data_IF_056462536072
#
_entry.id   IF_056462536072
#
_cell.length_a   1.000
_cell.length_b   1.000
_cell.length_c   1.000
_cell.angle_alpha   90.00
_cell.angle_beta   90.00
_cell.angle_gamma   90.00
#
_symmetry.space_group_name_H-M   'P 1'
#
loop_
_entity.id
_entity.type
_entity.pdbx_description
1 polymer ?
#
# COMPACT_ATOMS: atom_id res chain seq x y z
N UNK A 1 48.22 -8.18 -46.99
CA UNK A 1 47.93 -8.66 -48.03
C UNK A 1 46.81 -7.65 -48.94
N UNK A 2 46.52 -7.12 -49.62
CA UNK A 2 45.29 -6.62 -50.69
C UNK A 2 43.97 -7.68 -50.82
N UNK A 3 42.96 -7.19 -50.89
CA UNK A 3 42.34 -7.40 -52.00
C UNK A 3 40.70 -6.81 -51.29
N UNK A 4 39.86 -5.88 -51.50
CA UNK A 4 39.09 -5.87 -53.21
C UNK A 4 38.29 -6.56 -53.54
N UNK A 5 36.63 -6.28 -53.56
CA UNK A 5 36.24 -5.31 -53.68
C UNK A 5 34.43 -5.65 -54.06
N UNK A 6 33.04 -4.81 -54.52
CA UNK A 6 33.09 -3.90 -54.86
C UNK A 6 32.42 -2.95 -54.07
N UNK A 7 31.15 -2.44 -55.38
CA UNK A 7 29.79 -1.53 -55.05
C UNK A 7 28.94 -1.72 -55.76
N UNK A 8 27.70 -2.12 -55.75
CA UNK A 8 26.44 -1.65 -56.87
C UNK A 8 25.45 -1.32 -55.43
N UNK A 9 24.41 0.00 -55.69
CA UNK A 9 24.65 1.00 -57.26
C UNK A 9 23.08 1.14 -57.08
N UNK A 10 22.67 2.51 -57.06
CA UNK A 10 21.30 3.28 -57.00
C UNK A 10 21.16 3.54 -58.24
N UNK A 11 19.87 3.54 -58.49
CA UNK A 11 18.80 4.46 -59.51
C UNK A 11 17.51 4.63 -58.40
N UNK A 12 17.39 6.42 -58.58
CA UNK A 12 16.26 7.10 -58.71
C UNK A 12 15.24 7.46 -59.79
N UNK A 13 14.29 8.06 -59.45
CA UNK A 13 13.34 8.95 -60.55
C UNK A 13 12.26 8.12 -60.69
N UNK A 14 10.94 8.51 -61.54
CA UNK A 14 10.30 9.91 -61.48
C UNK A 14 9.00 9.68 -61.33
N UNK A 15 8.12 10.65 -60.89
CA UNK A 15 6.69 10.24 -60.57
C UNK A 15 6.51 11.47 -61.61
N UNK A 16 5.04 11.28 -62.16
CA UNK A 16 4.34 12.44 -62.55
C UNK A 16 2.74 11.66 -63.36
N UNK A 17 1.65 12.45 -63.13
CA UNK A 17 0.57 12.45 -64.32
C UNK A 17 -0.73 11.16 -64.17
N UNK A 18 -2.04 11.51 -64.25
CA UNK A 18 -2.88 12.42 -63.82
C UNK A 18 -4.11 12.03 -64.65
N UNK A 19 -5.32 12.33 -64.21
CA UNK A 19 -6.77 12.06 -64.69
C UNK A 19 -6.92 10.97 -64.65
N UNK A 20 -8.50 10.07 -64.17
CA UNK A 20 -9.57 11.00 -63.94
C UNK A 20 -10.58 11.00 -64.77
N UNK A 21 -11.36 10.26 -64.90
CA UNK A 21 -12.87 9.77 -65.64
C UNK A 21 -13.77 8.80 -64.16
N UNK A 22 -14.89 9.31 -63.62
CA UNK A 22 -15.91 9.82 -63.69
C UNK A 22 -16.57 8.35 -64.36
N UNK A 23 -17.91 7.69 -64.03
CA UNK A 23 -18.92 7.65 -63.15
C UNK A 23 -20.07 6.73 -63.08
N UNK A 24 -20.54 6.31 -61.74
CA UNK A 24 -22.20 5.92 -61.44
C UNK A 24 -22.52 4.87 -62.75
N UNK A 25 -22.85 3.77 -61.85
CA UNK A 25 -24.37 3.01 -61.83
C UNK A 25 -24.20 2.19 -60.87
N UNK A 26 -25.52 1.67 -60.52
CA UNK A 26 -26.09 1.27 -58.88
C UNK A 26 -26.82 0.13 -59.12
N UNK A 27 -26.82 -1.27 -57.98
CA UNK A 27 -28.01 -2.08 -58.29
C UNK A 27 -27.52 -3.36 -59.27
N UNK A 28 -27.67 -4.85 -58.68
CA UNK A 28 -28.25 -5.42 -57.99
C UNK A 28 -27.84 -6.31 -57.23
N UNK A 29 -28.42 -6.47 -56.24
CA UNK A 29 -28.15 -7.64 -54.83
C UNK A 29 -28.92 -9.21 -55.53
N UNK A 30 -28.12 -10.23 -56.08
CA UNK A 30 -28.42 -11.51 -56.03
C UNK A 30 -27.30 -12.34 -55.42
N UNK A 31 -27.63 -12.93 -54.34
CA UNK A 31 -26.27 -14.33 -53.99
C UNK A 31 -26.67 -15.54 -54.41
N UNK A 32 -25.96 -16.08 -55.31
CA UNK A 32 -25.47 -17.55 -55.90
C UNK A 32 -24.33 -18.11 -55.42
N UNK A 33 -24.61 -18.94 -54.62
CA UNK A 33 -22.56 -19.90 -54.40
C UNK A 33 -22.38 -20.40 -55.30
N UNK A 34 -20.55 -20.06 -55.66
CA UNK A 34 -19.84 -20.87 -56.46
C UNK A 34 -19.05 -21.12 -55.37
N UNK A 35 -19.07 -22.68 -55.24
CA UNK A 35 -17.95 -23.75 -54.67
C UNK A 35 -16.73 -23.49 -55.87
N UNK A 36 -15.70 -23.10 -55.38
CA UNK A 36 -14.36 -23.48 -55.72
C UNK A 36 -13.32 -23.92 -54.51
N UNK A 37 -12.77 -24.77 -54.52
CA UNK A 37 -11.77 -24.93 -55.69
C UNK A 37 -10.15 -25.15 -55.36
N UNK A 38 -9.79 -26.25 -55.02
CA UNK A 38 -8.42 -26.12 -54.43
C UNK A 38 -7.05 -25.24 -54.61
N UNK A 39 -6.53 -24.55 -54.65
CA UNK A 39 -5.07 -24.35 -53.99
C UNK A 39 -4.73 -23.88 -53.18
N UNK A 40 -3.60 -24.98 -52.95
CA UNK A 40 -2.11 -24.84 -51.54
C UNK A 40 -2.47 -23.42 -51.31
N UNK A 41 -2.92 -23.04 -50.25
CA UNK A 41 -2.32 -22.21 -49.45
C UNK A 41 -1.28 -22.25 -48.49
N UNK A 42 -0.57 -20.89 -48.86
CA UNK A 42 0.76 -21.55 -48.12
C UNK A 42 0.06 -20.70 -46.63
N UNK A 43 0.58 -22.28 -45.38
CA UNK A 43 0.05 -21.99 -44.29
C UNK A 43 0.48 -20.59 -43.66
N UNK A 44 -0.60 -20.24 -43.09
CA UNK A 44 0.28 -18.77 -42.40
C UNK A 44 0.87 -18.93 -40.83
N UNK A 45 1.79 -18.25 -40.78
CA UNK A 45 2.55 -18.33 -38.94
C UNK A 45 2.35 -18.72 -38.36
N UNK A 46 2.25 -19.96 -38.00
CA UNK A 46 2.47 -20.94 -36.70
C UNK A 46 1.79 -19.37 -35.69
N UNK A 47 1.14 -18.83 -35.38
CA UNK A 47 0.51 -17.78 -34.02
C UNK A 47 0.48 -18.80 -32.59
N UNK A 48 1.09 -18.10 -31.76
CA UNK A 48 0.78 -18.47 -30.37
C UNK A 48 -0.26 -19.30 -29.95
N UNK A 49 -1.35 -19.35 -30.43
CA UNK A 49 -2.40 -19.69 -30.15
C UNK A 49 -2.86 -21.40 -30.47
N UNK A 50 -1.79 -21.63 -31.84
CA UNK A 50 -2.05 -22.70 -32.36
C UNK A 50 -1.02 -23.55 -32.35
N UNK A 51 -0.28 -23.75 -31.04
CA UNK A 51 0.89 -24.47 -30.36
C UNK A 51 0.00 -24.82 -28.99
N UNK A 52 -1.27 -23.90 -28.42
CA UNK A 52 -1.96 -24.04 -27.17
C UNK A 52 -3.11 -23.72 -27.25
N UNK A 53 -3.69 -24.65 -27.91
CA UNK A 53 -5.31 -24.00 -28.14
C UNK A 53 -6.31 -23.87 -27.33
N UNK A 54 -6.58 -22.86 -26.60
CA UNK A 54 -7.78 -22.40 -26.17
C UNK A 54 -7.75 -22.78 -24.51
N UNK A 55 -6.33 -23.05 -24.15
CA UNK A 55 -6.09 -23.34 -22.67
C UNK A 55 -6.12 -22.53 -21.98
N UNK A 56 -7.53 -21.93 -21.71
CA UNK A 56 -7.76 -20.76 -20.40
C UNK A 56 -7.47 -21.82 -18.71
N UNK A 57 -6.06 -22.12 -18.94
CA UNK A 57 -5.92 -22.61 -17.51
C UNK A 57 -5.93 -21.67 -16.41
N UNK A 58 -6.89 -20.70 -16.11
CA UNK A 58 -7.43 -20.39 -14.77
C UNK A 58 -8.15 -21.79 -13.83
N UNK A 59 -7.57 -22.67 -14.33
CA UNK A 59 -7.67 -23.72 -12.90
C UNK A 59 -7.79 -23.16 -11.35
N UNK A 60 -8.80 -22.31 -11.07
CA UNK A 60 -8.53 -21.88 -9.79
C UNK A 60 -8.71 -23.62 -9.21
N UNK A 61 -7.29 -24.06 -8.51
CA UNK A 61 -7.39 -25.39 -8.18
C UNK A 61 -8.17 -25.38 -6.86
N UNK A 62 -9.26 -25.97 -6.39
CA UNK A 62 -9.90 -26.14 -5.37
C UNK A 62 -8.86 -26.32 -3.67
N UNK A 63 -9.41 -25.19 -3.10
CA UNK A 63 -8.68 -25.44 -2.17
C UNK A 63 -8.72 -26.64 -1.09
N UNK A 64 -6.94 -26.85 -0.77
CA UNK A 64 -6.77 -28.28 -0.22
C UNK A 64 -7.53 -28.65 0.62
N UNK A 65 -8.07 -29.80 0.75
CA UNK A 65 -9.00 -30.52 1.77
C UNK A 65 -8.30 -31.91 2.18
N UNK A 66 -8.42 -32.41 3.49
CA UNK A 66 -8.15 -32.83 4.00
C UNK A 66 -8.97 -34.39 3.11
N UNK A 67 -8.69 -35.61 3.48
CA UNK A 67 -9.81 -36.58 2.79
C UNK A 67 -10.32 -37.39 3.98
N UNK A 68 -11.79 -37.46 3.78
CA UNK A 68 -12.48 -38.09 5.05
C UNK A 68 -12.56 -36.73 6.26
N UNK A 69 -12.53 -35.53 6.21
CA UNK A 69 -12.87 -34.33 6.83
C UNK A 69 -14.28 -34.39 7.40
N UNK A 70 -14.68 -34.33 8.53
CA UNK A 70 -16.09 -34.07 8.81
C UNK A 70 -15.59 -32.71 9.45
N UNK A 71 -16.83 -31.48 8.79
CA UNK A 71 -16.44 -30.40 9.21
C UNK A 71 -16.80 -30.24 10.90
N UNK A 72 -16.23 -29.09 11.69
CA UNK A 72 -16.04 -29.30 13.15
C UNK A 72 -16.49 -27.90 13.60
N UNK A 73 -16.70 -27.43 14.87
CA UNK A 73 -16.21 -26.27 15.02
C UNK A 73 -15.84 -25.97 15.68
N UNK A 74 -14.36 -25.01 15.96
CA UNK A 74 -13.43 -25.21 16.84
C UNK A 74 -13.61 -23.68 17.43
N UNK A 75 -14.36 -23.94 18.74
CA UNK A 75 -14.78 -23.05 19.24
C UNK A 75 -14.03 -22.36 20.38
N UNK A 76 -12.91 -23.32 21.02
CA UNK A 76 -11.99 -23.15 22.00
C UNK A 76 -10.94 -22.34 21.13
N UNK A 77 -10.67 -22.69 20.21
CA UNK A 77 -9.86 -22.46 19.41
C UNK A 77 -9.95 -20.50 18.92
N UNK A 78 -11.33 -20.12 18.31
CA UNK A 78 -12.21 -19.09 18.00
C UNK A 78 -11.78 -18.21 19.09
N UNK A 79 -11.89 -18.18 20.82
CA UNK A 79 -12.17 -17.69 21.81
C UNK A 79 -10.39 -17.43 22.31
N UNK A 80 -9.41 -18.44 21.72
CA UNK A 80 -8.18 -18.38 21.82
C UNK A 80 -7.87 -17.10 20.81
N UNK A 81 -8.54 -16.98 19.60
CA UNK A 81 -8.28 -16.17 18.92
C UNK A 81 -8.73 -14.51 19.15
N UNK A 82 -9.84 -14.08 19.56
CA UNK A 82 -10.42 -13.73 20.20
C UNK A 82 -9.70 -12.77 21.52
N UNK A 83 -8.98 -13.47 22.38
CA UNK A 83 -7.83 -13.35 23.38
C UNK A 83 -6.57 -12.99 23.21
N UNK A 84 -6.09 -13.67 21.83
CA UNK A 84 -5.21 -12.94 21.12
C UNK A 84 -5.09 -11.45 20.57
N UNK A 85 -6.07 -11.13 19.98
CA UNK A 85 -6.71 -9.89 19.31
C UNK A 85 -7.04 -8.91 20.13
N UNK A 86 -7.29 -9.21 21.35
CA UNK A 86 -7.22 -8.55 22.62
C UNK A 86 -6.27 -7.94 23.42
N UNK A 87 -5.52 -9.02 23.27
CA UNK A 87 -3.76 -9.01 23.62
C UNK A 87 -3.19 -8.24 23.17
N UNK A 88 -3.47 -7.70 21.71
CA UNK A 88 -2.89 -6.65 21.21
C UNK A 88 -2.72 -5.11 21.99
N UNK A 89 -3.76 -5.15 23.12
CA UNK A 89 -3.68 -3.90 23.76
C UNK A 89 -2.45 -4.36 24.38
N UNK A 90 -2.48 -2.90 25.10
CA UNK A 90 -1.89 -2.10 26.56
C UNK A 90 -2.27 -2.77 27.05
N UNK A 91 -2.15 -3.35 28.30
CA UNK A 91 -2.89 -2.94 29.90
C UNK A 91 -3.09 -1.51 29.89
N UNK A 92 -4.30 -1.13 29.74
CA UNK A 92 -4.74 0.20 29.76
C UNK A 92 -4.40 0.55 28.84
N UNK A 93 -4.49 1.16 27.60
CA UNK A 93 -3.92 2.45 26.93
C UNK A 93 -5.14 3.58 27.94
N UNK A 94 -4.50 4.12 29.13
CA UNK A 94 -5.16 5.29 29.77
C UNK A 94 -5.30 6.41 28.49
N UNK A 95 -6.25 6.62 27.65
CA UNK A 95 -6.98 8.20 27.32
C UNK A 95 -7.25 8.59 28.10
N UNK A 96 -7.23 9.80 28.59
CA UNK A 96 -7.38 10.54 29.60
C UNK A 96 -8.57 10.92 29.42
N UNK A 97 -9.35 10.68 30.76
CA UNK A 97 -10.52 10.58 31.14
C UNK A 97 -11.16 11.57 30.96
N UNK A 98 -10.41 13.44 30.69
CA UNK A 98 -10.71 14.25 29.80
C UNK A 98 -10.33 14.30 28.88
N UNK A 99 -10.65 14.86 27.57
CA UNK A 99 -11.14 15.51 26.31
C UNK A 99 -10.00 15.72 26.01
N UNK A 100 -9.31 16.76 25.21
CA UNK A 100 -8.36 17.68 24.72
C UNK A 100 -8.84 18.78 25.89
N UNK A 101 -7.98 19.50 26.46
CA UNK A 101 -8.21 20.55 27.40
C UNK A 101 -8.64 21.53 26.48
N UNK A 102 -9.89 22.23 27.10
CA UNK A 102 -10.52 23.66 26.02
C UNK A 102 -10.17 24.30 27.14
N UNK A 103 -10.48 26.16 26.33
CA UNK A 103 -10.45 27.08 27.15
C UNK A 103 -11.13 28.10 25.97
N UNK A 104 -12.73 28.74 26.63
CA UNK A 104 -13.45 29.33 25.91
C UNK A 104 -13.24 30.45 25.98
N UNK A 105 -12.87 31.50 24.88
CA UNK A 105 -12.29 32.80 24.91
C UNK A 105 -13.53 33.55 25.48
N UNK A 106 -12.59 34.79 26.25
CA UNK A 106 -13.99 35.53 27.12
C UNK A 106 -13.31 37.14 26.34
N UNK A 107 -14.16 38.32 27.10
CA UNK A 107 -14.16 39.30 26.45
C UNK A 107 -13.33 40.29 26.78
N UNK A 108 -11.57 39.77 26.29
CA UNK A 108 -10.69 40.79 26.53
C UNK A 108 -9.32 39.57 26.64
N UNK A 109 -9.12 38.61 26.17
CA UNK A 109 -8.53 37.28 26.23
C UNK A 109 -7.80 37.85 24.38
N UNK A 110 -6.62 38.03 24.43
CA UNK A 110 -6.06 37.41 23.08
C UNK A 110 -4.84 35.84 22.94
N UNK A 111 -4.74 35.53 21.56
CA UNK A 111 -4.01 34.33 22.17
C UNK A 111 -2.87 33.81 22.92
N UNK A 112 -1.62 35.05 22.58
CA UNK A 112 -1.10 35.85 23.66
C UNK A 112 -1.27 35.36 25.25
N UNK A 113 -2.47 36.18 25.50
CA UNK A 113 -2.29 35.82 27.08
C UNK A 113 -3.13 34.50 27.63
N UNK A 114 -3.90 33.84 26.47
CA UNK A 114 -4.16 32.59 26.31
C UNK A 114 -2.69 31.67 26.72
N UNK A 115 -2.29 31.82 25.68
CA UNK A 115 -0.84 31.01 25.28
C UNK A 115 0.11 31.14 26.90
N UNK A 116 0.21 32.37 27.46
CA UNK A 116 0.93 32.67 29.07
C UNK A 116 0.10 31.99 29.67
N UNK A 117 -1.36 32.16 29.34
CA UNK A 117 -2.24 31.28 30.80
C UNK A 117 -1.75 29.81 31.36
N UNK A 118 -0.92 29.02 29.65
CA UNK A 118 -0.88 27.29 29.72
C UNK A 118 0.21 27.35 29.25
N UNK A 119 1.23 28.23 29.93
CA UNK A 119 3.02 28.32 29.85
C UNK A 119 3.15 27.57 28.39
N UNK A 120 2.63 28.31 26.92
CA UNK A 120 2.78 27.71 25.86
C UNK A 120 2.99 28.67 24.41
N UNK A 121 3.24 28.11 23.46
CA UNK A 121 3.13 29.17 22.45
C UNK A 121 1.86 29.91 21.98
N UNK A 122 2.02 31.00 20.90
CA UNK A 122 0.80 31.14 20.21
C UNK A 122 0.96 30.37 19.21
N UNK A 123 1.95 30.00 18.24
CA UNK A 123 2.18 29.03 17.71
C UNK A 123 1.95 27.48 17.37
N UNK A 124 2.13 27.05 19.27
CA UNK A 124 1.80 25.80 19.28
C UNK A 124 -0.11 26.17 19.25
N UNK A 125 -0.53 26.89 20.04
CA UNK A 125 -2.23 27.21 20.05
C UNK A 125 -3.15 27.57 18.61
N UNK A 126 -2.34 28.38 17.50
CA UNK A 126 -2.81 28.43 16.29
C UNK A 126 -2.30 27.33 15.24
N UNK A 127 -1.64 26.59 15.36
CA UNK A 127 -1.65 24.42 14.36
C UNK A 127 -2.63 23.94 15.41
N UNK A 128 -2.79 23.40 16.85
CA UNK A 128 -3.98 23.18 17.80
C UNK A 128 -5.13 23.15 17.44
N UNK A 129 -5.27 24.47 16.50
CA UNK A 129 -6.73 25.09 16.74
C UNK A 129 -7.21 25.34 14.99
N UNK A 130 -6.16 25.43 14.08
CA UNK A 130 -6.13 25.61 12.86
C UNK A 130 -6.32 27.21 12.48
N UNK A 131 -5.79 27.81 13.19
CA UNK A 131 -5.93 29.36 13.82
C UNK A 131 -4.81 30.10 12.47
N UNK A 132 -5.46 30.66 11.13
CA UNK A 132 -4.71 31.52 10.51
C UNK A 132 -4.33 32.66 10.74
N UNK A 133 -4.82 33.35 11.69
CA UNK A 133 -4.81 34.65 12.56
C UNK A 133 -4.81 35.13 14.00
N UNK A 134 -3.52 34.96 14.52
CA UNK A 134 -4.23 34.88 16.12
C UNK A 134 -4.61 36.32 16.68
N UNK A 135 -5.24 37.32 15.57
CA UNK A 135 -5.87 38.54 16.32
C UNK A 135 -7.51 38.01 16.05
N UNK A 136 -7.73 36.99 15.31
CA UNK A 136 -9.49 36.85 15.12
C UNK A 136 -9.85 35.79 16.43
N UNK A 137 -10.08 35.71 17.28
CA UNK A 137 -10.16 35.23 18.19
C UNK A 137 -11.73 35.64 18.43
N UNK A 138 -12.79 35.19 18.67
CA UNK A 138 -14.43 35.33 18.97
C UNK A 138 -14.91 35.12 20.58
N UNK A 139 -15.33 35.46 21.08
CA UNK A 139 -15.47 35.37 22.69
C UNK A 139 -16.75 34.12 22.27
N UNK A 140 -16.69 33.23 23.61
CA UNK A 140 -17.30 32.05 23.38
C UNK A 140 -16.94 31.22 22.62
N UNK A 141 -15.56 31.35 21.35
CA UNK A 141 -14.63 30.45 20.68
C UNK A 141 -14.06 29.26 21.65
N UNK A 142 -14.61 28.38 21.42
CA UNK A 142 -13.34 27.08 22.38
C UNK A 142 -12.27 26.79 21.94
N UNK A 143 -11.61 26.42 22.04
CA UNK A 143 -9.86 26.45 21.98
C UNK A 143 -9.49 25.16 22.46
N UNK A 144 -8.72 24.06 21.59
CA UNK A 144 -8.08 23.44 22.28
C UNK A 144 -6.64 24.01 22.82
N UNK A 145 -6.39 23.44 24.18
CA UNK A 145 -5.08 23.71 24.51
C UNK A 145 -3.99 22.97 24.18
N UNK A 146 -3.02 23.29 23.70
CA UNK A 146 -1.82 22.04 23.57
C UNK A 146 -1.08 21.79 24.04
N UNK A 147 -0.63 20.64 25.12
CA UNK A 147 -0.17 20.79 26.53
C UNK A 147 1.35 20.72 26.05
N UNK A 148 2.11 21.05 27.20
CA UNK A 148 3.53 21.34 26.90
C UNK A 148 4.06 19.88 26.94
N UNK A 149 5.22 19.49 25.63
CA UNK A 149 6.05 19.06 25.83
C UNK A 149 7.14 19.52 27.24
N UNK A 150 7.52 18.60 27.81
CA UNK A 150 8.32 18.98 28.78
C UNK A 150 9.85 19.20 28.22
N UNK A 151 10.33 20.46 28.17
CA UNK A 151 11.53 21.14 27.68
C UNK A 151 12.28 20.59 26.01
N UNK A 152 12.58 21.80 25.57
CA UNK A 152 13.12 21.39 24.78
C UNK A 152 14.68 21.07 24.67
N UNK A 153 15.10 19.73 24.95
CA UNK A 153 15.98 19.55 25.26
C UNK A 153 16.61 19.00 24.06
N UNK A 154 17.82 19.01 23.17
CA UNK A 154 18.15 18.34 22.54
C UNK A 154 18.03 16.79 22.61
N UNK A 155 17.16 16.48 22.45
CA UNK A 155 16.37 15.08 21.85
C UNK A 155 16.52 14.48 20.86
N UNK A 156 16.27 13.21 20.15
CA UNK A 156 15.92 12.73 19.17
C UNK A 156 14.66 13.31 18.65
N UNK A 157 14.84 14.03 16.99
CA UNK A 157 13.92 14.41 16.14
C UNK A 157 12.69 13.74 16.33
N UNK A 158 11.53 13.77 17.17
CA UNK A 158 10.32 13.20 17.15
C UNK A 158 10.04 12.35 18.30
N UNK A 159 8.93 12.10 18.46
CA UNK A 159 8.43 10.71 19.23
C UNK A 159 9.57 9.89 19.73
N UNK A 160 9.42 9.75 21.04
CA UNK A 160 9.96 8.21 21.54
C UNK A 160 9.19 7.39 20.89
N UNK A 161 9.94 5.93 20.39
CA UNK A 161 9.56 4.99 19.81
C UNK A 161 10.12 3.71 20.67
N UNK A 162 8.95 2.69 21.09
CA UNK A 162 9.14 1.76 21.77
C UNK A 162 8.30 0.80 20.48
N UNK A 163 9.28 -0.27 20.88
CA UNK A 163 9.14 -1.60 19.72
C UNK A 163 8.38 -2.40 20.67
N UNK A 164 6.45 -3.17 20.71
CA UNK A 164 6.15 -3.65 21.12
C UNK A 164 6.40 -5.54 20.32
N UNK A 165 5.36 -6.06 21.09
CA UNK A 165 5.60 -7.57 20.53
C UNK A 165 4.53 -8.38 20.84
N UNK A 166 3.82 -8.87 20.05
CA UNK A 166 2.53 -10.31 20.02
C UNK A 166 3.07 -11.03 19.79
N UNK A 167 2.96 -12.36 20.14
CA UNK A 167 3.25 -13.73 19.71
C UNK A 167 1.87 -14.48 19.61
N UNK A 168 1.41 -15.25 18.90
CA UNK A 168 0.18 -16.13 20.01
C UNK A 168 0.82 -17.50 18.47
N UNK A 169 0.43 -18.55 19.77
CA UNK A 169 0.45 -19.99 19.26
C UNK A 169 -1.08 -20.19 19.34
N UNK A 170 -2.01 -20.87 18.09
CA UNK A 170 -3.25 -21.59 18.76
C UNK A 170 -3.07 -23.04 18.03
N UNK A 171 -3.30 -23.71 18.82
CA UNK A 171 -3.39 -25.24 18.55
C UNK A 171 -5.02 -25.78 18.11
N UNK A 172 -5.07 -26.06 16.56
CA UNK A 172 -6.40 -26.46 16.20
C UNK A 172 -6.81 -27.58 16.42
N UNK A 173 -6.20 -28.53 17.51
CA UNK A 173 -6.07 -29.89 17.80
C UNK A 173 -6.58 -30.67 16.36
N UNK A 174 -6.51 -30.10 15.24
CA UNK A 174 -6.12 -31.19 13.73
C UNK A 174 -5.48 -31.66 13.79
N UNK A 175 -4.97 -32.70 13.06
CA UNK A 175 -3.54 -32.75 12.77
C UNK A 175 -3.61 -32.43 10.98
N UNK A 176 -2.28 -31.76 10.99
CA UNK A 176 -1.43 -31.53 9.94
C UNK A 176 -1.46 -32.01 8.69
N UNK A 177 -1.90 -32.34 7.24
CA UNK A 177 -1.95 -33.07 6.34
C UNK A 177 -0.51 -32.39 5.34
N UNK A 178 0.04 -33.18 4.60
CA UNK A 178 0.61 -32.59 3.66
C UNK A 178 0.00 -33.17 2.14
N UNK A 179 1.12 -32.03 1.29
CA UNK A 179 0.29 -32.20 0.09
C UNK A 179 0.13 -33.48 -1.05
N UNK A 180 0.76 -34.47 -0.41
CA UNK A 180 0.44 -36.04 -0.32
C UNK A 180 -0.84 -36.39 0.51
N UNK A 181 -1.47 -35.51 1.04
CA UNK A 181 -2.83 -36.21 2.42
C UNK A 181 -2.64 -37.16 3.09
N UNK A 182 -0.92 -36.80 3.66
CA UNK A 182 -0.70 -37.96 4.99
C UNK A 182 -0.42 -37.00 6.17
N UNK A 183 -0.59 -37.12 7.23
CA UNK A 183 -0.40 -36.81 8.48
C UNK A 183 1.07 -36.41 8.28
N UNK A 184 1.42 -34.76 8.62
CA UNK A 184 2.85 -34.70 8.86
C UNK A 184 3.45 -34.66 10.44
N UNK A 185 2.39 -35.26 10.66
CA UNK A 185 3.03 -35.90 12.58
C UNK A 185 2.78 -34.58 13.46
N UNK A 186 2.65 -33.29 13.43
CA UNK A 186 2.42 -32.21 14.04
C UNK A 186 0.66 -31.48 14.11
N UNK A 187 0.62 -31.22 15.26
CA UNK A 187 -0.62 -30.43 15.48
C UNK A 187 -0.84 -29.21 14.56
N UNK A 188 -1.97 -28.80 14.26
CA UNK A 188 -2.05 -27.90 13.04
C UNK A 188 -1.91 -26.34 13.81
N UNK A 189 -0.52 -25.89 13.58
CA UNK A 189 -0.84 -24.46 14.66
C UNK A 189 -1.40 -23.49 13.78
N UNK A 190 -1.78 -22.42 14.24
CA UNK A 190 -1.85 -21.31 13.53
C UNK A 190 -0.87 -20.10 13.90
N UNK A 191 0.17 -19.74 13.65
CA UNK A 191 1.06 -18.47 14.31
C UNK A 191 0.80 -17.22 14.01
N UNK A 192 0.83 -16.44 14.51
CA UNK A 192 0.26 -14.50 14.70
C UNK A 192 1.71 -14.24 15.64
N UNK A 193 2.98 -13.51 14.44
CA UNK A 193 3.98 -12.46 15.28
C UNK A 193 3.63 -11.58 14.55
N UNK A 194 3.43 -10.27 15.59
CA UNK A 194 3.22 -8.81 14.58
C UNK A 194 4.31 -8.40 16.01
N UNK A 195 4.79 -7.06 15.29
CA UNK A 195 6.43 -6.44 15.59
C UNK A 195 5.75 -4.87 15.46
N UNK A 196 5.56 -4.02 16.38
CA UNK A 196 4.90 -2.72 15.94
C UNK A 196 5.77 -1.50 16.46
N UNK A 197 5.77 -0.24 16.08
CA UNK A 197 6.29 0.85 16.80
C UNK A 197 4.98 1.03 17.77
N UNK A 198 4.76 2.05 19.43
CA UNK A 198 4.61 2.68 19.92
C UNK A 198 5.20 3.55 20.11
N UNK A 199 4.31 5.07 19.89
CA UNK A 199 5.23 5.83 19.92
C UNK A 199 5.05 6.68 21.18
N UNK A 200 5.60 7.74 21.73
CA UNK A 200 5.41 8.27 23.50
C UNK A 200 5.79 10.29 22.78
N UNK A 201 5.85 10.53 24.21
CA UNK A 201 6.04 12.35 23.61
C UNK A 201 5.63 13.16 22.97
N UNK A 202 4.24 12.60 22.41
CA UNK A 202 3.43 13.53 21.82
C UNK A 202 2.10 13.64 22.35
N UNK A 203 1.39 14.53 22.30
CA UNK A 203 -0.03 14.67 22.59
C UNK A 203 -1.20 13.69 22.18
N UNK A 204 -0.29 13.51 20.59
CA UNK A 204 -1.01 12.86 19.53
C UNK A 204 -0.72 11.10 18.99
N UNK A 205 -0.13 10.50 20.36
CA UNK A 205 0.27 9.39 20.54
C UNK A 205 -0.81 8.18 20.32
N UNK A 206 -1.59 8.50 21.87
CA UNK A 206 -2.90 7.77 21.40
C UNK A 206 -3.68 7.89 20.75
N UNK A 207 -3.91 8.70 19.54
CA UNK A 207 -4.37 8.01 18.00
C UNK A 207 -3.91 8.13 17.60
N UNK A 208 -2.18 8.22 17.31
CA UNK A 208 -1.32 7.01 16.24
C UNK A 208 -1.12 5.83 16.35
N UNK A 209 -1.43 5.30 18.28
CA UNK A 209 -1.15 4.10 18.67
C UNK A 209 -1.86 3.43 18.55
N UNK A 210 -3.50 4.16 18.85
CA UNK A 210 -5.03 3.49 18.48
C UNK A 210 -5.21 2.96 17.05
N UNK A 211 -4.82 3.43 16.49
CA UNK A 211 -5.20 3.75 14.93
C UNK A 211 -4.27 2.45 14.61
N UNK A 212 -2.90 2.15 14.76
CA UNK A 212 -1.91 1.21 14.29
C UNK A 212 -2.23 0.38 14.92
N UNK A 213 -2.62 -0.26 16.30
CA UNK A 213 -3.66 -0.93 17.02
C UNK A 213 -4.80 -1.32 16.53
N UNK A 214 -5.59 0.01 16.03
CA UNK A 214 -7.38 -1.03 15.30
C UNK A 214 -6.30 -1.34 13.61
N UNK A 215 -5.59 -0.84 13.25
CA UNK A 215 -5.53 -1.95 11.56
C UNK A 215 -4.60 -3.24 12.19
N UNK A 216 -3.61 -3.34 13.04
CA UNK A 216 -3.27 -4.38 13.59
C UNK A 216 -4.75 -5.28 13.71
N UNK A 217 -5.46 -5.39 14.98
CA UNK A 217 -6.78 -5.90 15.23
C UNK A 217 -7.48 -6.30 14.11
N UNK A 218 -7.74 -5.63 13.18
CA UNK A 218 -8.27 -5.67 11.88
C UNK A 218 -8.30 -6.74 11.42
N UNK A 219 -6.82 -6.45 10.70
CA UNK A 219 -6.19 -7.44 10.02
C UNK A 219 -5.68 -8.64 10.69
N UNK A 220 -5.51 -9.27 12.21
CA UNK A 220 -5.53 -10.31 12.30
C UNK A 220 -6.92 -11.04 13.00
N UNK A 221 -7.79 -9.95 12.75
CA UNK A 221 -9.02 -10.79 13.28
C UNK A 221 -9.89 -11.61 11.72
N UNK A 222 -9.34 -11.05 10.64
CA UNK A 222 -9.80 -11.54 9.55
C UNK A 222 -8.88 -12.59 8.97
N UNK A 223 -7.85 -12.62 9.29
CA UNK A 223 -6.70 -13.66 9.28
C UNK A 223 -6.89 -15.10 10.15
N UNK A 224 -7.29 -14.55 11.34
CA UNK A 224 -7.86 -15.60 11.97
C UNK A 224 -9.13 -16.38 11.58
N UNK A 225 -10.36 -14.83 11.15
CA UNK A 225 -11.29 -15.94 10.47
C UNK A 225 -11.38 -16.74 9.61
N UNK A 226 -10.53 -15.83 8.87
CA UNK A 226 -10.53 -17.05 7.77
C UNK A 226 -9.36 -18.30 7.88
N UNK A 227 -8.45 -18.42 8.37
CA UNK A 227 -7.53 -19.43 8.97
C UNK A 227 -8.67 -20.48 9.62
N UNK A 228 -9.23 -20.48 10.77
CA UNK A 228 -10.16 -21.04 11.57
C UNK A 228 -11.53 -21.81 10.27
N UNK A 229 -12.22 -20.84 9.73
CA UNK A 229 -12.99 -21.29 9.11
C UNK A 229 -12.56 -22.28 7.96
N UNK A 230 -11.53 -22.19 7.25
CA UNK A 230 -10.82 -23.14 6.72
C UNK A 230 -10.60 -24.42 6.90
N UNK A 231 -9.91 -24.63 8.18
CA UNK A 231 -9.71 -25.29 9.09
C UNK A 231 -10.81 -26.03 9.71
N UNK A 232 -12.38 -25.59 9.83
CA UNK A 232 -13.92 -26.02 10.50
C UNK A 232 -13.92 -26.47 8.81
N UNK A 233 -13.54 -26.01 7.86
CA UNK A 233 -14.55 -26.99 6.68
C UNK A 233 -13.89 -28.05 6.55
N UNK A 234 -12.45 -27.69 5.67
CA UNK A 234 -11.69 -28.57 4.90
C UNK A 234 -10.57 -29.34 5.81
N UNK A 235 -10.26 -29.01 7.47
CA UNK A 235 -9.13 -29.49 7.72
C UNK A 235 -7.81 -28.96 7.57
N UNK A 236 -6.82 -29.42 8.31
CA UNK A 236 -5.73 -28.45 7.97
C UNK A 236 -4.82 -28.67 7.30
N UNK A 237 -4.98 -28.80 6.00
CA UNK A 237 -4.16 -28.88 4.63
C UNK A 237 -2.99 -27.68 4.54
N UNK A 238 -1.75 -28.58 4.45
CA UNK A 238 -0.29 -28.21 4.54
C UNK A 238 0.22 -28.03 3.37
N UNK A 239 0.50 -27.44 2.62
CA UNK A 239 1.11 -27.24 0.86
C UNK A 239 2.55 -26.99 1.38
N UNK A 240 2.88 -26.37 2.15
CA UNK A 240 4.24 -26.08 2.07
C UNK A 240 4.76 -26.52 3.31
N UNK A 241 5.17 -27.83 3.38
CA UNK A 241 5.54 -28.71 5.02
C UNK A 241 6.96 -28.01 5.52
N UNK A 242 8.14 -27.60 4.54
CA UNK A 242 9.45 -27.18 4.81
C UNK A 242 9.89 -26.84 6.14
N UNK A 243 9.09 -26.00 6.55
CA UNK A 243 9.64 -25.87 7.90
C UNK A 243 8.33 -25.74 8.90
N UNK A 244 7.53 -26.70 8.84
CA UNK A 244 6.37 -27.01 9.75
C UNK A 244 5.38 -25.60 9.87
N UNK A 245 5.60 -24.52 9.41
CA UNK A 245 4.79 -23.19 9.86
C UNK A 245 3.94 -23.44 8.92
N UNK A 246 2.36 -24.06 8.54
CA UNK A 246 1.33 -23.98 7.60
C UNK A 246 0.79 -23.14 7.42
N UNK A 247 0.50 -22.42 8.48
CA UNK A 247 -0.86 -21.63 8.98
C UNK A 247 -0.28 -20.37 9.75
N UNK A 248 0.22 -18.97 9.14
CA UNK A 248 0.78 -18.29 9.74
C UNK A 248 0.22 -16.47 9.00
N UNK A 249 0.83 -14.96 9.77
CA UNK A 249 0.59 -14.21 9.62
C UNK A 249 1.57 -13.37 10.70
N UNK A 250 2.62 -13.02 9.73
CA UNK A 250 3.75 -11.90 10.13
C UNK A 250 2.99 -10.48 9.81
N UNK A 251 3.78 -9.42 10.95
CA UNK A 251 3.39 -8.00 10.36
C UNK A 251 5.17 -7.71 10.76
N UNK A 252 5.71 -6.82 9.65
CA UNK A 252 6.95 -6.39 9.97
C UNK A 252 6.51 -5.22 9.48
N UNK A 253 6.73 -4.22 10.90
CA UNK A 253 6.76 -2.40 10.99
C UNK A 253 7.95 -1.82 10.85
N UNK A 254 8.42 -0.66 9.86
CA UNK A 254 9.47 0.13 10.02
C UNK A 254 8.95 1.43 9.86
N UNK A 255 9.74 1.89 10.57
CA UNK A 255 9.42 3.71 10.56
C UNK A 255 10.65 4.41 9.68
N UNK A 256 9.75 4.76 8.85
CA UNK A 256 11.00 5.69 7.62
C UNK A 256 10.79 7.05 7.73
N UNK A 257 10.10 7.77 8.57
CA UNK A 257 10.10 9.32 9.09
C UNK A 257 9.77 9.45 10.51
N UNK A 258 10.54 10.14 10.97
CA UNK A 258 9.64 10.30 12.66
C UNK A 258 10.68 11.83 12.61
N UNK A 259 9.54 13.00 13.03
CA UNK A 259 10.11 14.18 13.23
C UNK A 259 8.84 14.63 14.21
N UNK A 260 8.94 15.93 14.89
CA UNK A 260 8.34 16.27 15.69
C UNK A 260 6.27 16.82 14.65
N UNK A 261 6.54 16.55 14.02
CA UNK A 261 5.20 16.65 13.26
C UNK A 261 4.56 16.04 12.08
N UNK A 262 5.51 14.80 12.17
CA UNK A 262 5.41 13.52 11.13
C UNK A 262 6.13 12.32 11.22
N UNK A 263 5.13 11.45 11.15
CA UNK A 263 5.43 9.98 11.81
C UNK A 263 5.04 9.27 10.48
N UNK A 264 6.34 8.54 9.36
CA UNK A 264 5.96 8.01 8.52
C UNK A 264 6.20 6.61 9.04
N UNK A 265 5.19 5.22 8.81
CA UNK A 265 5.58 3.88 9.03
C UNK A 265 5.05 3.29 8.14
N UNK A 266 5.28 2.24 7.93
CA UNK A 266 5.18 1.24 6.82
C UNK A 266 5.42 -0.33 7.32
N UNK A 267 4.57 -1.29 6.72
CA UNK A 267 4.02 -2.56 7.27
C UNK A 267 4.19 -3.42 6.13
N UNK A 268 5.17 -3.66 6.49
CA UNK A 268 4.88 -5.47 5.38
C UNK A 268 4.43 -6.60 6.49
N UNK A 269 2.94 -7.00 5.51
CA UNK A 269 2.10 -8.07 6.06
C UNK A 269 2.92 -9.48 5.35
N UNK A 270 3.24 -10.67 5.84
CA UNK A 270 3.57 -11.69 5.16
C UNK A 270 2.69 -12.78 6.04
N UNK A 271 1.66 -13.32 5.27
CA UNK A 271 1.13 -15.08 5.61
C UNK A 271 1.22 -15.89 4.23
N UNK A 272 1.04 -17.01 5.07
CA UNK A 272 0.69 -18.23 4.71
C UNK A 272 -0.82 -19.21 4.83
N UNK A 273 -1.96 -19.28 4.46
CA UNK A 273 -3.16 -19.17 4.19
C UNK A 273 -3.28 -20.48 4.03
N UNK A 274 -4.38 -21.39 4.87
CA UNK A 274 -4.49 -22.70 4.78
C UNK A 274 -4.76 -23.07 2.91
N UNK A 275 -4.26 -24.19 2.64
CA UNK A 275 -4.05 -25.17 1.53
C UNK A 275 -3.66 -23.84 0.21
N UNK A 276 -3.13 -22.79 0.45
CA UNK A 276 -2.41 -21.56 -0.63
C UNK A 276 -0.64 -22.29 -0.90
N UNK A 277 -0.92 -22.50 -2.32
CA UNK A 277 0.48 -22.84 -2.37
C UNK A 277 2.05 -22.43 -2.00
N UNK A 278 1.72 -20.43 -1.88
CA UNK A 278 3.02 -20.06 -1.51
C UNK A 278 2.65 -19.03 -0.33
N UNK A 279 3.08 -18.44 -0.26
CA UNK A 279 3.26 -17.22 0.92
C UNK A 279 3.03 -16.11 -0.31
N UNK A 280 1.77 -15.20 0.32
CA UNK A 280 1.78 -13.78 0.05
C UNK A 280 2.38 -12.75 1.26
N UNK A 281 2.38 -11.55 0.06
CA UNK A 281 3.09 -10.51 0.91
C UNK A 281 2.43 -9.04 0.85
N UNK A 282 2.21 -8.23 1.44
CA UNK A 282 1.32 -7.34 1.45
C UNK A 282 1.59 -6.02 1.81
N UNK A 283 2.06 -4.41 1.35
CA UNK A 283 2.68 -3.48 1.96
C UNK A 283 1.73 -2.87 1.97
N UNK A 284 1.51 -2.17 3.85
CA UNK A 284 0.79 -1.29 4.22
C UNK A 284 1.50 -0.12 4.60
N UNK A 285 0.57 1.43 4.35
CA UNK A 285 1.48 2.71 4.39
C UNK A 285 0.33 3.45 5.18
N UNK A 286 1.35 4.18 6.52
CA UNK A 286 0.69 4.95 6.95
C UNK A 286 1.51 6.17 6.88
N UNK A 287 1.31 7.40 6.74
CA UNK A 287 2.14 8.71 7.18
C UNK A 287 1.35 9.46 7.76
N UNK A 288 1.50 10.08 9.44
CA UNK A 288 0.87 10.45 10.41
C UNK A 288 1.17 11.69 10.86
N UNK A 289 0.48 13.18 10.41
CA UNK A 289 -0.26 14.30 11.21
C UNK A 289 0.57 14.02 12.71
N UNK A 290 1.45 14.44 13.02
CA UNK A 290 2.16 14.95 14.89
C UNK A 290 0.56 16.14 14.99
N UNK A 291 0.38 16.57 14.90
CA UNK A 291 -0.52 17.77 15.13
C UNK A 291 -1.39 17.57 15.20
N UNK A 292 -2.53 16.65 14.49
CA UNK A 292 -3.84 16.23 14.88
C UNK A 292 -3.70 14.37 15.14
N UNK A 293 -2.88 13.77 14.83
CA UNK A 293 -3.44 12.28 14.74
C UNK A 293 -3.61 11.71 13.52
N UNK A 294 -4.05 12.35 13.06
CA UNK A 294 -4.34 11.82 11.53
C UNK A 294 -3.53 11.52 10.23
N UNK A 295 -3.86 10.44 9.67
CA UNK A 295 -2.67 10.22 8.43
C UNK A 295 -3.12 11.47 7.94
N UNK A 296 -2.42 12.06 6.89
CA UNK A 296 -2.17 12.75 5.32
C UNK A 296 -2.72 11.78 4.77
N UNK A 297 -3.09 12.26 3.58
CA UNK A 297 -4.44 11.84 1.85
C UNK A 297 -3.05 12.67 0.89
N UNK A 298 -2.56 12.08 -0.17
CA UNK A 298 -1.67 12.51 -1.02
C UNK A 298 -1.56 13.95 -1.53
N UNK A 299 -2.50 14.37 -1.72
CA UNK A 299 -3.06 15.28 -2.26
C UNK A 299 -2.59 16.74 -1.34
N UNK A 300 -2.43 16.20 -0.14
CA UNK A 300 -1.97 17.71 1.13
C UNK A 300 -0.57 17.66 1.04
N UNK A 301 -0.09 16.80 0.27
CA UNK A 301 2.05 17.01 0.06
C UNK A 301 2.10 18.28 -1.29
N UNK A 302 0.82 18.25 -1.77
CA UNK A 302 1.09 19.05 -3.30
C UNK A 302 0.56 20.30 -3.03
N UNK A 303 0.87 21.27 -3.74
CA UNK A 303 0.05 22.44 -4.27
C UNK A 303 -1.35 22.19 -5.30
N UNK A 304 -2.25 23.39 -4.33
CA UNK A 304 -3.72 22.37 -4.96
C UNK A 304 -4.00 23.22 -6.61
N UNK A 305 -2.90 24.37 -7.14
CA UNK A 305 -3.23 23.93 -8.26
C UNK A 305 -2.40 23.40 -9.24
N UNK A 306 -1.30 22.78 -8.60
CA UNK A 306 -0.20 21.89 -9.32
C UNK A 306 -0.95 20.74 -10.09
N UNK A 307 -0.28 20.32 -11.03
CA UNK A 307 -0.99 19.09 -12.15
C UNK A 307 0.43 18.24 -11.53
N UNK A 308 0.18 18.20 -10.13
CA UNK A 308 0.90 16.94 -8.92
C UNK A 308 0.97 15.48 -9.65
N UNK A 309 -0.50 14.95 -9.87
CA UNK A 309 -1.01 14.01 -10.35
C UNK A 309 -0.15 13.39 -11.74
N UNK A 310 -0.21 13.99 -12.69
CA UNK A 310 0.85 13.85 -13.88
C UNK A 310 1.86 13.89 -13.65
N UNK A 311 2.51 14.53 -12.68
CA UNK A 311 3.86 14.79 -12.39
C UNK A 311 4.55 13.84 -11.94
N UNK A 312 3.87 13.34 -10.75
CA UNK A 312 3.81 11.97 -9.89
C UNK A 312 4.33 10.69 -11.14
N UNK A 313 3.13 10.79 -11.63
CA UNK A 313 2.75 9.29 -12.77
C UNK A 313 4.35 9.37 -13.87
N UNK A 314 4.44 10.90 -14.20
CA UNK A 314 5.78 10.60 -15.17
C UNK A 314 7.05 10.34 -14.71
N UNK A 315 6.75 10.81 -13.42
CA UNK A 315 8.32 10.49 -12.56
C UNK A 315 8.69 9.26 -11.67
N UNK A 316 7.28 8.53 -11.45
CA UNK A 316 7.14 7.22 -11.27
C UNK A 316 7.21 6.12 -12.38
N UNK A 317 6.57 6.35 -13.49
CA UNK A 317 6.92 5.42 -14.52
C UNK A 317 8.50 5.40 -15.20
N UNK A 318 9.08 6.80 -15.00
CA UNK A 318 10.34 6.62 -15.21
C UNK A 318 11.54 6.17 -14.58
N UNK A 319 10.64 5.70 -12.91
CA UNK A 319 11.62 5.03 -12.28
C UNK A 319 11.50 3.58 -12.60
N UNK A 320 9.93 2.96 -12.80
CA UNK A 320 9.92 1.88 -12.76
C UNK A 320 10.23 1.01 -14.24
N UNK A 321 10.78 1.89 -15.12
CA UNK A 321 11.47 1.82 -16.68
C UNK A 321 12.57 1.28 -16.29
N UNK A 322 13.37 1.65 -15.05
CA UNK A 322 14.62 0.92 -14.92
C UNK A 322 14.73 -0.09 -14.13
N UNK A 323 13.63 -0.56 -13.98
CA UNK A 323 12.91 -1.75 -13.43
C UNK A 323 12.97 -3.59 -13.71
N UNK A 324 13.67 -3.98 -13.61
CA UNK A 324 13.99 -5.68 -14.44
C UNK A 324 12.78 -6.59 -14.09
N UNK A 325 11.89 -6.63 -13.65
CA UNK A 325 10.48 -6.64 -13.83
C UNK A 325 9.16 -5.90 -14.02
N UNK A 326 9.64 -5.03 -14.34
CA UNK A 326 8.79 -3.80 -15.03
C UNK A 326 8.42 -4.76 -16.28
N UNK A 327 6.64 -4.44 -16.83
CA UNK A 327 6.39 -4.22 -17.85
C UNK A 327 4.88 -3.55 -18.17
N UNK A 328 4.30 -3.58 -19.59
CA UNK A 328 3.68 -2.58 -19.87
C UNK A 328 2.36 -1.91 -18.99
N UNK A 329 2.08 -2.56 -17.86
CA UNK A 329 1.00 -2.38 -16.90
C UNK A 329 1.55 -1.16 -15.97
N UNK A 330 2.65 -0.86 -16.19
CA UNK A 330 3.38 0.20 -15.11
C UNK A 330 2.80 1.82 -16.24
N UNK A 331 1.92 1.87 -17.15
CA UNK A 331 1.39 2.95 -17.67
C UNK A 331 0.34 3.07 -17.47
N UNK A 332 -0.27 1.80 -16.82
CA UNK A 332 -1.82 1.91 -15.70
C UNK A 332 -1.61 1.69 -14.52
N UNK A 333 -1.04 1.11 -13.66
CA UNK A 333 -0.38 1.06 -12.27
C UNK A 333 0.12 2.10 -11.77
N UNK A 334 0.68 2.90 -12.85
CA UNK A 334 1.59 4.42 -12.10
C UNK A 334 0.44 5.66 -13.33
N UNK A 335 -0.11 5.13 -13.62
CA UNK A 335 -0.75 5.77 -15.10
C UNK A 335 -1.59 7.71 -13.67
N UNK A 336 -1.61 8.73 -14.89
CA UNK A 336 -1.61 9.68 -14.28
C UNK A 336 -3.48 9.74 -13.08
N UNK A 337 -3.74 8.85 -11.99
CA UNK A 337 -4.90 8.97 -11.48
C UNK A 337 -4.57 8.69 -10.15
N UNK A 338 -4.65 9.71 -9.08
CA UNK A 338 -4.32 9.93 -7.75
C UNK A 338 -4.61 8.81 -6.81
N UNK A 339 -5.57 7.71 -7.29
CA UNK A 339 -5.60 6.44 -6.72
C UNK A 339 -4.58 5.60 -6.52
N UNK A 340 -4.02 5.76 -7.78
CA UNK A 340 -2.12 4.80 -8.22
C UNK A 340 -0.95 5.05 -6.65
N UNK A 341 -1.46 6.28 -6.48
CA UNK A 341 -0.56 7.09 -5.26
C UNK A 341 -0.79 6.76 -4.03
N UNK A 342 -2.15 6.83 -3.69
CA UNK A 342 -2.30 6.61 -1.96
C UNK A 342 -1.69 5.61 -1.18
N UNK A 343 -1.07 4.58 -1.59
CA UNK A 343 0.04 4.33 -1.37
C UNK A 343 1.61 4.81 -0.92
N UNK A 344 1.77 5.31 0.15
CA UNK A 344 2.87 6.42 0.01
C UNK A 344 3.35 6.82 1.71
N UNK A 345 5.13 6.98 1.60
CA UNK A 345 5.52 6.97 3.05
C UNK A 345 6.76 8.12 2.78
N UNK A 346 6.53 9.28 3.66
CA UNK A 346 7.46 10.33 3.59
C UNK A 346 8.99 9.61 4.21
N UNK A 347 10.33 9.82 3.79
CA UNK A 347 11.55 9.78 4.33
C UNK A 347 12.25 11.06 4.53
N UNK A 348 13.16 11.17 5.14
CA UNK A 348 14.24 12.51 4.83
C UNK A 348 14.76 12.66 2.96
N UNK A 349 14.74 11.61 2.41
CA UNK A 349 15.19 11.69 0.87
C UNK A 349 14.35 11.72 0.22
N UNK A 350 13.09 11.42 0.45
CA UNK A 350 11.95 11.68 -0.97
C UNK A 350 10.43 10.82 -0.77
N UNK A 351 9.52 10.70 -1.31
CA UNK A 351 8.24 10.36 -1.43
C UNK A 351 8.48 8.99 -1.82
N UNK A 352 8.20 7.84 -1.13
CA UNK A 352 8.00 6.45 -1.21
C UNK A 352 6.66 6.34 -1.78
N UNK A 353 6.61 5.11 -2.94
CA UNK A 353 5.39 5.16 -3.89
C UNK A 353 5.58 3.71 -3.47
N UNK A 354 4.41 2.53 -3.09
CA UNK A 354 4.10 1.21 -3.16
C UNK A 354 3.54 0.48 -3.48
N UNK A 355 3.33 0.29 -4.64
CA UNK A 355 2.53 -0.56 -5.61
C UNK A 355 1.97 -2.24 -5.47
N UNK A 356 0.49 -2.35 -5.73
CA UNK A 356 -0.03 -3.98 -5.03
C UNK A 356 0.80 -4.67 -6.11
N UNK A 357 0.56 -6.04 -5.78
CA UNK A 357 1.38 -6.88 -6.54
C UNK A 357 0.31 -7.07 -7.86
N UNK A 358 1.12 -7.26 -9.26
CA UNK A 358 0.96 -7.39 -10.85
C UNK A 358 0.15 -5.81 -10.81
N UNK A 359 0.40 -5.01 -10.33
CA UNK A 359 -0.23 -3.65 -11.12
C UNK A 359 0.89 -2.53 -11.83
N UNK A 360 1.72 -2.89 -11.62
CA UNK A 360 3.13 -2.69 -12.08
C UNK A 360 3.90 -2.97 -13.13
N UNK A 361 4.08 -4.40 -12.67
CA UNK A 361 4.94 -5.47 -13.47
C UNK A 361 4.70 -6.80 -13.05
N UNK A 362 5.71 -7.72 -13.45
CA UNK A 362 5.95 -8.91 -13.16
C UNK A 362 6.14 -9.28 -11.42
N UNK A 363 6.68 -8.72 -10.82
CA UNK A 363 6.77 -8.92 -9.17
C UNK A 363 6.25 -10.23 -8.57
N UNK A 364 5.45 -10.40 -9.10
CA UNK A 364 5.22 -11.44 -8.60
C UNK A 364 3.74 -11.31 -7.19
N UNK A 365 3.82 -12.08 -6.40
CA UNK A 365 2.96 -11.95 -5.37
C UNK A 365 3.38 -10.94 -4.41
N UNK A 366 3.75 -10.06 -4.79
CA UNK A 366 4.58 -9.16 -3.80
C UNK A 366 4.21 -7.23 -3.69
N UNK A 367 4.11 -6.96 -3.09
CA UNK A 367 4.24 -5.00 -3.31
C UNK A 367 5.30 -4.72 -3.83
N UNK A 368 6.04 -3.96 -4.66
CA UNK A 368 7.02 -3.49 -4.59
C UNK A 368 7.14 -1.62 -4.86
N UNK A 369 8.34 -1.37 -4.22
CA UNK A 369 7.67 -0.07 -3.60
C UNK A 369 9.30 0.98 -4.68
N UNK A 370 9.32 2.14 -4.61
CA UNK A 370 9.82 3.06 -5.67
C UNK A 370 10.06 4.51 -4.74
N UNK A 371 11.50 5.11 -4.74
CA UNK A 371 11.34 6.43 -3.76
C UNK A 371 11.95 7.76 -4.84
N UNK A 372 11.15 8.48 -5.43
CA UNK A 372 11.21 9.73 -5.54
C UNK A 372 11.40 11.00 -5.00
N UNK A 373 13.12 11.13 -5.28
CA UNK A 373 13.52 12.32 -4.37
C UNK A 373 13.08 14.03 -4.77
N UNK A 374 12.65 14.29 -3.20
CA UNK A 374 11.76 15.76 -3.63
C UNK A 374 12.46 16.47 -4.52
N UNK A 375 13.36 16.80 -4.84
CA UNK A 375 13.60 17.68 -5.88
C UNK A 375 13.38 17.27 -7.40
N UNK A 376 12.84 16.01 -7.52
CA UNK A 376 12.16 15.46 -8.91
C UNK A 376 10.86 16.29 -9.00
N UNK A 377 10.41 16.87 -7.92
CA UNK A 377 8.99 17.10 -8.62
C UNK A 377 9.25 18.85 -7.29
N UNK A 378 10.35 19.28 -7.35
CA UNK A 378 10.29 20.52 -7.00
C UNK A 378 9.88 21.85 -7.50
N UNK A 379 8.77 22.66 -6.70
CA UNK A 379 7.43 23.77 -7.66
C UNK A 379 6.51 23.02 -7.68
N UNK A 380 5.87 21.69 -6.78
CA UNK A 380 4.78 21.23 -6.97
C UNK A 380 4.31 20.94 -5.62
N UNK A 381 5.62 20.74 -4.38
CA UNK A 381 5.02 20.89 -2.87
C UNK A 381 4.55 21.87 -2.37
N UNK A 382 3.44 21.74 -1.71
CA UNK A 382 2.68 23.12 -0.81
C UNK A 382 3.41 23.17 -0.16
N UNK A 383 3.58 25.27 0.18
CA UNK A 383 4.60 25.75 0.69
C UNK A 383 4.60 25.90 2.27
N UNK A 384 3.60 25.30 2.59
CA UNK A 384 3.29 24.98 4.26
C UNK A 384 3.03 23.42 4.32
N UNK A 385 3.12 22.63 3.76
CA UNK A 385 2.86 20.85 3.30
C UNK A 385 3.84 20.54 4.02
N UNK A 386 3.43 18.85 4.53
CA UNK A 386 4.46 18.66 5.46
C UNK A 386 5.80 17.86 5.30
N UNK A 387 5.95 18.46 3.90
CA UNK A 387 7.35 18.40 3.22
C UNK A 387 8.44 19.52 2.88
N UNK A 388 7.84 20.45 3.39
CA UNK A 388 8.36 21.76 3.41
C UNK A 388 9.44 21.90 3.95
N UNK A 389 9.54 21.32 5.33
CA UNK A 389 10.61 21.41 6.95
C UNK A 389 11.40 20.59 6.10
N UNK A 390 11.30 19.29 5.38
CA UNK A 390 11.84 18.21 4.86
C UNK A 390 12.82 18.56 3.95
N UNK A 391 12.64 19.94 2.62
CA UNK A 391 13.09 20.40 1.47
C UNK A 391 14.46 21.19 2.24
N UNK A 392 13.94 22.20 3.33
CA UNK A 392 14.86 23.05 4.02
C UNK A 392 16.23 22.43 4.31
N UNK A 393 15.97 21.02 5.04
CA UNK A 393 17.15 20.42 5.63
C UNK A 393 17.94 19.43 4.55
N UNK A 394 17.76 19.84 3.02
CA UNK A 394 18.41 18.89 2.13
C UNK A 394 19.55 19.90 1.01
N UNK A 395 19.07 21.16 1.60
CA UNK A 395 20.37 22.49 0.72
C UNK A 395 21.11 22.70 1.78
#
# INVERSE_FOLDING_TARGET
MKRRWERIGLRACDPWRMRAVASLLALVVSAAACSAGNGPTLDTTTTFPDLFGDGSTTSTLPPAEVSDWEPVQLVSVRKEAEACIQNARPDEIVLPDEGPRTVTVESGDTLGKIAERFDTTVAAFMRANSLSDPDRLRVGQVLIVPRERPDEVDGPEGPEIEWEELVCVLDTGAAAHGPDGLPVGAPGLVEVVVRWPRIDGTDEAPRVNGRILGLIQGALAGFLDDAISAVERNGYACMEALDGRCMWIMHEYEVLLSTDDVFSVRNTTRRLLPGTAAESSEVLTETFDLVDGRPFTIDVLFDEEADWVRAVSAEAIRRLEQEPWVDERRLVGAGPDAVNFERFNLTHGGLVLSFAPFTVGGSGASTVSITIPYRALEGLWAEDGPVAPLLEKLD
#
